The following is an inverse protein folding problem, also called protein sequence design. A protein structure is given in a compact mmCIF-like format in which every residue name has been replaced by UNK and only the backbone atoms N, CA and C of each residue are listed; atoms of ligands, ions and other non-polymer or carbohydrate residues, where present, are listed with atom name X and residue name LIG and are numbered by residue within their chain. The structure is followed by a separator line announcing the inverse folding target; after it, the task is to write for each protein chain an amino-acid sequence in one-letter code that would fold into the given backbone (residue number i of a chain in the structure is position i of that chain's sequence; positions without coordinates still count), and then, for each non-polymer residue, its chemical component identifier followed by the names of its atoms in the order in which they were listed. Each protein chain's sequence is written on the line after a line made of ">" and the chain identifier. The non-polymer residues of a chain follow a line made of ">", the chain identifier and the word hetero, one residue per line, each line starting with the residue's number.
data_IF_152728352064
#
_entry.id   IF_152728352064
#
_cell.length_a   1.000
_cell.length_b   1.000
_cell.length_c   1.000
_cell.angle_alpha   90.00
_cell.angle_beta   90.00
_cell.angle_gamma   90.00
#
_symmetry.space_group_name_H-M   'P 1'
#
loop_
_entity.id
_entity.type
_entity.pdbx_description
1 polymer ?
#
# COMPACT_ATOMS: atom_id res chain seq x y z
N UNK A 1 38.37 27.38 -33.28
CA UNK A 1 38.28 26.45 -32.34
C UNK A 1 36.71 26.66 -31.34
N UNK A 2 36.27 27.94 -30.97
CA UNK A 2 35.01 27.76 -30.10
C UNK A 2 34.05 27.33 -30.96
N UNK A 3 33.53 27.33 -31.65
CA UNK A 3 32.29 26.90 -32.73
C UNK A 3 32.56 25.56 -32.49
N UNK A 4 33.04 24.70 -32.06
CA UNK A 4 33.20 22.84 -32.20
C UNK A 4 33.07 22.44 -30.71
N UNK A 5 33.39 23.30 -29.84
CA UNK A 5 33.29 23.03 -28.24
C UNK A 5 31.72 23.49 -28.13
N UNK A 6 30.82 24.63 -28.38
CA UNK A 6 29.79 24.84 -28.66
C UNK A 6 28.90 23.62 -29.22
N UNK A 7 28.80 23.51 -29.98
CA UNK A 7 27.98 21.74 -30.65
C UNK A 7 28.26 21.02 -29.75
N UNK A 8 29.67 20.45 -29.36
CA UNK A 8 29.85 19.32 -28.20
C UNK A 8 28.86 19.57 -27.06
N UNK A 9 29.17 20.86 -26.65
CA UNK A 9 27.94 20.95 -25.33
C UNK A 9 26.66 20.91 -25.61
N UNK A 10 26.37 21.38 -26.58
CA UNK A 10 24.68 21.02 -26.80
C UNK A 10 24.42 19.79 -26.82
N UNK A 11 25.12 18.90 -27.62
CA UNK A 11 24.95 17.43 -27.81
C UNK A 11 25.18 16.61 -26.42
N UNK A 12 25.89 16.99 -25.69
CA UNK A 12 25.84 16.47 -24.12
C UNK A 12 24.72 17.16 -23.46
N UNK A 13 24.41 18.30 -23.20
CA UNK A 13 23.25 19.00 -22.51
C UNK A 13 21.96 18.03 -23.12
N UNK A 14 21.50 17.80 -24.79
CA UNK A 14 20.95 16.95 -25.57
C UNK A 14 20.98 15.30 -24.93
N UNK A 15 21.70 15.09 -24.77
CA UNK A 15 21.87 13.52 -24.39
C UNK A 15 21.47 13.35 -22.40
N UNK A 16 21.84 14.34 -21.87
CA UNK A 16 22.03 14.48 -20.34
C UNK A 16 20.47 14.37 -20.09
N UNK A 17 19.69 15.82 -20.96
CA UNK A 17 18.39 15.78 -20.77
C UNK A 17 17.48 14.27 -20.98
N UNK A 18 17.68 13.74 -21.87
CA UNK A 18 16.96 12.84 -22.38
C UNK A 18 17.13 11.63 -21.24
N UNK A 19 18.40 11.46 -20.54
CA UNK A 19 18.94 10.41 -19.42
C UNK A 19 17.74 10.85 -18.53
N UNK A 20 17.77 12.31 -18.26
CA UNK A 20 17.35 12.76 -16.73
C UNK A 20 15.84 12.72 -17.42
N UNK A 21 15.07 12.61 -18.60
CA UNK A 21 13.76 12.07 -18.65
C UNK A 21 13.66 10.98 -18.32
N UNK A 22 14.50 10.08 -18.74
CA UNK A 22 14.36 8.50 -19.05
C UNK A 22 13.94 8.24 -17.30
N UNK A 23 14.74 8.56 -16.59
CA UNK A 23 15.12 8.59 -14.81
C UNK A 23 13.82 9.04 -14.31
N UNK A 24 13.26 10.28 -14.69
CA UNK A 24 12.29 11.10 -14.20
C UNK A 24 10.54 10.01 -14.63
N UNK A 25 10.92 9.66 -16.13
CA UNK A 25 9.60 8.68 -16.20
C UNK A 25 10.08 7.33 -15.63
N UNK A 26 11.10 6.75 -14.95
CA UNK A 26 11.35 5.72 -14.21
C UNK A 26 10.55 6.06 -13.08
N UNK A 27 10.71 7.19 -12.26
CA UNK A 27 10.75 7.45 -11.20
C UNK A 27 9.23 7.32 -10.95
N UNK A 28 8.66 8.33 -11.70
CA UNK A 28 7.30 8.18 -11.56
C UNK A 28 6.28 6.93 -11.47
N UNK A 29 6.86 5.88 -12.73
CA UNK A 29 6.19 4.86 -12.42
C UNK A 29 6.67 4.29 -11.17
N UNK A 30 7.61 3.92 -10.64
CA UNK A 30 7.98 3.51 -9.48
C UNK A 30 6.97 3.78 -8.29
N UNK A 31 7.42 5.38 -8.65
CA UNK A 31 6.13 5.76 -7.29
C UNK A 31 4.79 5.58 -7.09
N UNK A 32 4.38 5.37 -8.50
CA UNK A 32 2.64 4.91 -8.90
C UNK A 32 2.75 3.38 -8.53
N UNK A 33 3.75 2.16 -8.60
CA UNK A 33 3.44 1.14 -8.06
C UNK A 33 3.79 1.15 -6.87
N UNK A 34 4.48 1.88 -5.70
CA UNK A 34 4.65 2.09 -4.56
C UNK A 34 3.35 2.52 -3.86
N UNK A 35 2.65 3.57 -4.39
CA UNK A 35 1.37 3.60 -3.98
C UNK A 35 0.55 3.12 -4.05
N UNK A 36 0.13 2.21 -5.22
CA UNK A 36 -0.98 1.29 -5.23
C UNK A 36 -0.39 -0.15 -4.17
N UNK A 37 0.49 -0.11 -4.13
CA UNK A 37 1.04 -1.28 -3.19
C UNK A 37 0.56 -1.10 -1.85
N UNK A 38 0.84 0.16 -1.64
CA UNK A 38 0.63 0.93 0.06
C UNK A 38 -1.18 1.01 0.04
N UNK A 39 -1.93 1.51 -1.08
CA UNK A 39 -3.62 1.33 -1.23
C UNK A 39 -4.12 -0.59 -0.74
N UNK A 40 -3.42 -1.04 -1.74
CA UNK A 40 -3.35 -2.64 -2.04
C UNK A 40 -3.34 -2.96 -0.20
N UNK A 41 -2.54 -2.87 0.63
CA UNK A 41 -2.26 -3.33 1.90
C UNK A 41 -2.75 -2.92 2.72
N UNK A 42 -2.96 -1.60 2.49
CA UNK A 42 -4.23 -1.07 3.84
C UNK A 42 -5.75 -1.23 3.24
N UNK A 43 -5.90 -1.86 2.15
CA UNK A 43 -7.43 -2.32 1.91
C UNK A 43 -7.25 -3.71 2.57
N UNK A 44 -5.98 -4.42 2.22
CA UNK A 44 -6.13 -5.74 2.77
C UNK A 44 -6.31 -6.07 4.20
N UNK A 45 -5.84 -5.15 5.23
CA UNK A 45 -5.89 -5.07 6.43
C UNK A 45 -6.89 -4.74 7.15
N UNK A 46 -7.81 -3.57 6.04
CA UNK A 46 -9.02 -2.88 6.78
C UNK A 46 -9.92 -4.43 6.53
N UNK A 47 -9.88 -5.11 5.46
CA UNK A 47 -10.90 -5.94 5.19
C UNK A 47 -10.45 -7.40 6.28
N UNK A 48 -9.37 -7.56 6.30
CA UNK A 48 -9.02 -8.74 7.71
C UNK A 48 -9.11 -8.18 9.31
N UNK A 49 -9.24 -6.90 9.34
CA UNK A 49 -9.64 -6.32 10.53
C UNK A 49 -11.41 -6.58 10.84
N UNK A 50 -11.95 -5.98 9.70
CA UNK A 50 -13.68 -6.65 9.63
C UNK A 50 -14.21 -7.78 9.56
N UNK A 51 -13.19 -8.85 8.52
CA UNK A 51 -13.83 -10.37 8.64
C UNK A 51 -13.45 -10.86 10.04
N UNK A 52 -12.00 -10.42 10.65
CA UNK A 52 -12.02 -10.74 12.12
C UNK A 52 -13.54 -10.30 12.92
N UNK A 53 -13.33 -8.99 13.45
CA UNK A 53 -14.10 -8.50 13.60
C UNK A 53 -16.07 -9.02 13.33
N UNK A 54 -16.74 -10.04 12.24
CA UNK A 54 -17.22 -10.08 12.21
C UNK A 54 -17.47 -12.06 12.45
N UNK A 55 -15.91 -12.26 12.41
CA UNK A 55 -15.65 -13.83 12.97
C UNK A 55 -16.22 -14.08 14.21
N UNK A 56 -15.91 -12.82 15.40
CA UNK A 56 -15.88 -12.53 16.45
C UNK A 56 -17.21 -12.43 17.02
N UNK A 57 -18.20 -11.73 16.13
CA UNK A 57 -19.36 -11.73 16.39
C UNK A 57 -20.29 -12.61 16.23
N UNK A 58 -19.75 -13.75 14.91
CA UNK A 58 -20.82 -14.79 14.61
C UNK A 58 -20.28 -15.90 15.74
N UNK A 59 -18.87 -15.86 16.59
CA UNK A 59 -18.82 -17.11 17.26
C UNK A 59 -19.21 -16.58 18.94
N UNK A 60 -19.62 -15.41 19.49
CA UNK A 60 -20.27 -14.80 20.42
C UNK A 60 -21.61 -15.11 20.00
N UNK A 61 -22.39 -14.99 19.05
CA UNK A 61 -23.37 -15.03 18.50
C UNK A 61 -24.39 -16.21 19.32
N UNK A 62 -23.06 -17.35 18.84
CA UNK A 62 -23.47 -19.12 18.83
C UNK A 62 -22.76 -19.27 20.29
N UNK A 63 -22.21 -18.86 21.01
CA UNK A 63 -22.00 -18.97 22.24
C UNK A 63 -23.50 -18.38 23.20
N UNK A 64 -23.84 -17.79 23.04
CA UNK A 64 -24.96 -16.85 23.39
C UNK A 64 -26.45 -17.81 22.66
N UNK A 65 -26.69 -18.37 21.94
CA UNK A 65 -27.71 -19.31 21.36
C UNK A 65 -27.55 -20.18 22.06
N UNK A 66 -26.39 -21.10 22.52
CA UNK A 66 -25.42 -21.87 23.06
C UNK A 66 -26.03 -22.10 24.97
N UNK A 67 -26.87 -20.61 25.32
CA UNK A 67 -27.15 -20.37 26.86
C UNK A 67 -26.39 -20.05 27.56
N UNK A 68 -24.76 -19.73 27.13
CA UNK A 68 -23.57 -19.16 27.67
C UNK A 68 -23.93 -17.84 28.11
N UNK A 69 -23.83 -17.08 28.69
CA UNK A 69 -23.95 -15.64 29.79
C UNK A 69 -22.84 -14.59 28.67
N UNK A 70 -23.58 -13.39 28.00
CA UNK A 70 -22.55 -12.45 27.47
C UNK A 70 -21.87 -12.30 27.96
N UNK A 71 -21.44 -12.13 29.16
CA UNK A 71 -20.04 -12.11 29.89
C UNK A 71 -18.81 -12.90 30.43
N UNK A 72 -19.38 -14.04 30.25
CA UNK A 72 -18.40 -15.12 29.83
C UNK A 72 -18.40 -15.68 28.69
N UNK A 73 -19.04 -15.33 27.60
CA UNK A 73 -19.14 -15.37 26.15
C UNK A 73 -17.91 -14.20 25.81
N UNK A 74 -17.81 -12.76 25.99
CA UNK A 74 -17.18 -11.90 25.82
C UNK A 74 -15.52 -12.23 26.14
N UNK A 75 -15.82 -12.84 27.59
CA UNK A 75 -14.14 -13.75 28.31
C UNK A 75 -13.94 -14.42 27.62
N UNK A 76 -14.23 -15.84 27.02
CA UNK A 76 -13.94 -16.45 26.20
C UNK A 76 -12.91 -15.70 25.41
N UNK A 77 -13.52 -15.45 24.04
CA UNK A 77 -13.29 -14.01 23.44
C UNK A 77 -12.04 -13.43 23.25
N UNK A 78 -11.58 -12.79 24.25
CA UNK A 78 -10.60 -12.23 25.20
C UNK A 78 -11.22 -10.47 24.04
N UNK A 79 -12.80 -10.09 24.29
CA UNK A 79 -13.19 -9.00 23.53
C UNK A 79 -12.84 -7.69 24.97
N UNK A 80 -12.63 -8.15 26.08
CA UNK A 80 -12.64 -7.17 27.52
C UNK A 80 -11.29 -7.48 27.91
#
# INVERSE_FOLDING_TARGET
>A
MMYGEVGRLMDEAIRLSIRQAENAALLAVAVQYAWLDLCLEGYRATGAAVSSELGHQARTRRLIQRGVSPSVAAQELHIV
#
